data_IF_232477802111
#
_entry.id   IF_232477802111
#
_cell.length_a   1.000
_cell.length_b   1.000
_cell.length_c   1.000
_cell.angle_alpha   90.00
_cell.angle_beta   90.00
_cell.angle_gamma   90.00
#
_symmetry.space_group_name_H-M   'P 1'
#
loop_
_entity.id
_entity.type
_entity.pdbx_description
1 polymer ?
#
# COMPACT_ATOMS: atom_id res chain seq x y z
N UNK A 1 -1.00 32.93 29.07
CA UNK A 1 -2.08 32.36 28.08
C UNK A 1 -1.17 32.21 26.86
N UNK A 2 -0.73 30.66 26.76
CA UNK A 2 -0.02 30.73 25.20
C UNK A 2 -0.90 29.78 24.48
N UNK A 3 -1.77 30.73 23.14
CA UNK A 3 -2.01 29.74 22.28
C UNK A 3 -1.34 29.60 21.65
N UNK A 4 -0.31 28.23 21.67
CA UNK A 4 0.66 27.92 20.55
C UNK A 4 0.18 26.42 19.84
N UNK A 5 -0.43 27.31 18.72
CA UNK A 5 -0.69 26.44 17.52
C UNK A 5 -1.66 25.00 18.02
N UNK A 6 -3.04 25.29 18.57
CA UNK A 6 -3.58 24.53 18.08
C UNK A 6 -3.67 23.48 16.78
N UNK A 7 -2.98 23.29 16.40
CA UNK A 7 -2.86 22.40 15.12
C UNK A 7 -4.51 21.02 14.95
N UNK A 8 -5.10 20.82 14.16
CA UNK A 8 -5.96 19.96 14.05
C UNK A 8 -5.41 18.92 14.04
N UNK A 9 -5.61 18.33 15.78
CA UNK A 9 -5.75 16.72 15.44
C UNK A 9 -5.60 15.96 14.74
N UNK A 10 -4.81 15.26 13.79
CA UNK A 10 -5.18 13.83 13.61
C UNK A 10 -6.33 13.19 13.62
N UNK A 11 -7.30 13.10 12.40
CA UNK A 11 -8.56 12.30 12.86
C UNK A 11 -8.62 11.11 12.21
N UNK A 12 -9.14 10.15 12.53
CA UNK A 12 -9.93 9.01 11.72
C UNK A 12 -10.81 9.10 10.76
N UNK A 13 -10.25 8.49 9.22
CA UNK A 13 -11.01 8.65 8.39
C UNK A 13 -12.51 7.56 8.32
N UNK A 14 -13.59 7.81 8.31
CA UNK A 14 -15.13 7.08 8.39
C UNK A 14 -15.22 6.46 7.42
N UNK A 15 -15.30 4.77 7.89
CA UNK A 15 -15.42 3.85 6.25
C UNK A 15 -16.35 4.71 5.67
N UNK A 16 -16.77 4.65 4.51
CA UNK A 16 -17.01 5.32 3.75
C UNK A 16 -17.56 6.63 2.63
N UNK A 17 -16.20 7.72 3.69
CA UNK A 17 -15.97 8.59 3.42
C UNK A 17 -15.06 8.39 2.12
N UNK A 18 -14.25 7.45 1.77
CA UNK A 18 -13.68 7.41 0.32
C UNK A 18 -13.98 6.06 0.34
N UNK A 19 -15.04 5.30 -0.84
CA UNK A 19 -15.32 4.47 -0.69
C UNK A 19 -14.43 3.23 -1.45
N UNK A 20 -13.50 3.88 -2.43
CA UNK A 20 -12.75 2.87 -3.08
C UNK A 20 -11.72 2.95 -2.19
N UNK A 21 -10.43 3.93 -1.42
CA UNK A 21 -10.03 3.69 -0.74
C UNK A 21 -10.12 3.04 0.50
N UNK A 22 -11.35 2.42 1.07
CA UNK A 22 -11.40 1.54 2.00
C UNK A 22 -11.39 0.09 0.82
N UNK A 23 -12.06 0.14 0.08
CA UNK A 23 -11.88 -0.95 -0.77
C UNK A 23 -10.37 -1.23 -1.06
N UNK A 24 -9.46 -0.46 -1.63
CA UNK A 24 -7.89 -0.61 -1.83
C UNK A 24 -7.46 -0.74 -0.54
N UNK A 25 -7.53 -0.26 0.92
CA UNK A 25 -7.13 -0.52 1.78
C UNK A 25 -7.24 -2.02 2.50
N UNK A 26 -8.98 -2.44 2.10
CA UNK A 26 -8.98 -3.84 2.74
C UNK A 26 -8.32 -5.06 1.58
N UNK A 27 -8.01 -4.56 0.62
CA UNK A 27 -6.76 -5.77 -0.40
C UNK A 27 -5.63 -5.58 0.32
N UNK A 28 -4.94 -4.66 0.88
CA UNK A 28 -3.87 -4.35 1.45
C UNK A 28 -3.60 -4.68 2.65
N UNK A 29 -4.76 -4.84 3.42
CA UNK A 29 -4.70 -5.47 4.80
C UNK A 29 -5.21 -6.41 4.76
N UNK A 30 -5.40 -7.77 3.95
CA UNK A 30 -5.25 -9.22 3.97
C UNK A 30 -4.02 -9.80 3.61
N UNK A 31 -3.09 -8.73 2.57
CA UNK A 31 -1.85 -8.88 2.37
C UNK A 31 -1.13 -9.07 4.18
N UNK A 32 -1.31 -7.64 4.75
CA UNK A 32 -0.82 -7.43 5.73
C UNK A 32 -0.94 -8.47 6.68
N UNK A 33 -2.15 -9.04 6.63
CA UNK A 33 -2.77 -10.53 7.64
C UNK A 33 -2.02 -11.11 7.82
N UNK A 34 -1.72 -11.33 6.55
CA UNK A 34 -0.82 -12.85 6.35
C UNK A 34 0.54 -12.89 6.43
N UNK A 35 1.28 -11.58 5.90
CA UNK A 35 2.67 -11.39 6.15
C UNK A 35 2.94 -11.02 7.61
N UNK A 36 2.44 -9.76 8.26
CA UNK A 36 2.13 -9.15 9.68
C UNK A 36 1.24 -9.20 10.55
N UNK A 37 0.57 -10.82 10.88
CA UNK A 37 -0.43 -10.78 12.11
C UNK A 37 -0.79 -10.45 12.81
N UNK A 38 0.64 -9.96 13.87
CA UNK A 38 0.39 -9.24 14.99
C UNK A 38 0.38 -7.34 14.53
N UNK A 39 0.44 -7.28 13.72
CA UNK A 39 0.16 -5.73 13.30
C UNK A 39 -0.94 -4.99 13.52
N UNK A 40 -1.99 -5.43 12.88
CA UNK A 40 -3.28 -5.18 12.91
C UNK A 40 -3.65 -4.74 11.86
N UNK A 41 -4.70 -4.16 11.83
CA UNK A 41 -5.13 -3.58 10.02
C UNK A 41 -4.89 -2.22 10.68
N UNK A 42 -4.33 -1.83 9.03
CA UNK A 42 -4.07 -0.34 8.48
C UNK A 42 -5.51 0.65 8.53
N UNK A 43 -5.07 1.73 8.74
CA UNK A 43 -6.45 2.99 8.97
C UNK A 43 -5.70 3.96 8.02
N UNK A 44 -7.21 4.54 7.62
CA UNK A 44 -6.90 5.79 6.79
C UNK A 44 -6.92 6.94 8.30
N UNK A 45 -5.90 8.10 7.90
CA UNK A 45 -6.03 9.18 8.81
C UNK A 45 -5.76 10.16 7.86
N UNK A 46 -6.99 10.84 8.77
CA UNK A 46 -6.92 12.65 7.75
C UNK A 46 -6.36 13.53 8.75
N UNK A 47 -5.71 14.22 8.11
CA UNK A 47 -4.59 15.10 8.52
C UNK A 47 -4.63 16.47 7.75
N UNK A 48 -4.99 17.56 8.70
CA UNK A 48 -5.31 18.76 8.93
C UNK A 48 -3.78 19.67 7.25
N UNK A 49 -4.71 20.51 6.44
CA UNK A 49 -3.97 20.81 5.51
C UNK A 49 -3.50 22.30 5.89
N UNK A 50 -2.17 22.38 5.98
CA UNK A 50 -2.05 23.71 6.29
C UNK A 50 -2.17 24.70 4.83
N UNK A 51 -2.35 24.12 3.83
CA UNK A 51 -2.77 25.10 2.34
C UNK A 51 -4.33 25.58 2.78
N UNK A 52 -4.52 26.21 2.17
CA UNK A 52 -5.79 26.85 2.24
C UNK A 52 -6.69 26.67 0.97
N UNK A 53 -6.54 25.96 0.03
CA UNK A 53 -6.72 25.06 -0.60
C UNK A 53 -7.18 23.47 -0.69
N UNK A 54 -6.80 22.72 0.11
CA UNK A 54 -6.80 21.61 0.07
C UNK A 54 -7.67 21.34 1.87
N UNK A 55 -8.59 20.70 1.71
CA UNK A 55 -9.59 20.67 3.23
C UNK A 55 -8.67 19.75 4.21
N UNK A 56 -7.81 18.72 3.54
CA UNK A 56 -7.39 17.59 4.33
C UNK A 56 -6.49 16.75 3.22
N UNK A 57 -5.38 16.53 4.10
CA UNK A 57 -4.41 15.20 3.57
C UNK A 57 -4.92 13.58 3.80
N UNK A 58 -4.95 12.72 3.36
CA UNK A 58 -5.65 11.46 4.06
C UNK A 58 -4.16 10.75 4.04
N UNK A 59 -3.82 9.88 4.57
CA UNK A 59 -2.84 8.89 4.91
C UNK A 59 -2.48 8.00 5.18
N UNK A 60 -2.09 6.43 4.79
CA UNK A 60 -2.22 5.31 5.70
C UNK A 60 -1.59 5.38 6.77
N UNK A 61 -2.18 5.03 7.83
CA UNK A 61 -1.73 4.32 9.29
C UNK A 61 -1.04 3.59 9.44
N UNK A 62 -0.80 3.10 10.62
CA UNK A 62 -0.92 1.63 11.45
C UNK A 62 -1.60 1.85 12.29
N UNK A 63 -2.19 0.57 12.62
CA UNK A 63 -3.21 0.49 13.31
C UNK A 63 -3.07 1.18 15.01
N UNK A 64 -1.42 1.07 15.28
CA UNK A 64 -1.77 2.18 16.77
C UNK A 64 -1.88 3.39 16.39
N UNK A 65 -2.16 4.04 15.09
CA UNK A 65 -1.79 5.32 14.34
C UNK A 65 -1.04 5.81 14.12
N UNK A 66 0.58 5.27 14.34
CA UNK A 66 1.70 5.83 13.48
C UNK A 66 1.64 5.68 12.09
N UNK A 67 1.91 6.84 11.38
CA UNK A 67 2.19 6.87 9.56
C UNK A 67 3.68 7.20 9.36
N UNK A 68 3.97 6.88 8.05
CA UNK A 68 5.13 7.45 7.60
C UNK A 68 4.98 7.27 6.11
N UNK A 69 5.41 8.48 5.16
CA UNK A 69 5.50 8.73 3.67
C UNK A 69 4.16 9.47 3.34
N UNK A 70 4.18 9.08 2.44
CA UNK A 70 3.19 10.02 1.33
C UNK A 70 1.59 9.64 1.26
N UNK A 71 0.95 10.98 1.12
CA UNK A 71 -0.10 11.53 1.25
C UNK A 71 -0.60 10.87 0.59
N UNK A 72 -2.12 10.17 0.49
CA UNK A 72 -2.64 9.48 -0.45
C UNK A 72 -3.28 10.39 -2.10
N UNK A 73 -2.89 10.49 -2.90
CA UNK A 73 -3.23 11.52 -4.09
C UNK A 73 -4.51 11.42 -4.15
N UNK A 74 -5.16 12.57 -3.81
CA UNK A 74 -7.03 12.84 -3.96
C UNK A 74 -6.91 12.33 -5.16
N UNK A 75 -6.27 12.70 -6.17
CA UNK A 75 -7.35 12.46 -7.72
C UNK A 75 -7.92 10.92 -7.95
N UNK A 76 -6.55 9.93 -6.94
CA UNK A 76 -6.83 8.48 -6.59
C UNK A 76 -8.24 8.37 -6.37
N UNK A 77 -9.16 9.27 -5.81
CA UNK A 77 -10.31 8.95 -5.04
C UNK A 77 -11.68 8.37 -5.93
N UNK A 78 -11.68 8.47 -6.69
CA UNK A 78 -12.69 7.93 -7.68
C UNK A 78 -12.26 7.32 -9.11
N UNK A 79 -10.69 6.48 -8.90
CA UNK A 79 -10.83 5.80 -9.83
C UNK A 79 -10.01 4.45 -9.37
N UNK A 80 -10.54 3.36 -9.40
CA UNK A 80 -10.45 2.30 -8.34
C UNK A 80 -8.62 1.73 -8.72
N UNK A 81 -8.53 2.07 -9.85
CA UNK A 81 -6.83 1.50 -10.10
C UNK A 81 -6.10 2.74 -9.45
N UNK A 82 -6.28 3.83 -9.73
CA UNK A 82 -5.26 4.60 -9.01
C UNK A 82 -5.45 4.76 -7.29
N UNK A 83 -7.01 4.51 -7.12
CA UNK A 83 -6.75 3.80 -5.70
C UNK A 83 -6.65 3.17 -5.11
N UNK A 84 -6.21 1.88 -5.94
CA UNK A 84 -5.16 0.58 -5.30
C UNK A 84 -3.99 0.95 -5.32
N UNK A 85 -2.99 1.92 -6.72
CA UNK A 85 -1.73 2.03 -6.68
C UNK A 85 -1.59 3.15 -5.24
N UNK A 86 -2.46 3.87 -5.20
CA UNK A 86 -1.90 5.01 -4.30
C UNK A 86 -1.65 4.39 -2.85
N UNK A 87 -2.93 3.31 -2.69
CA UNK A 87 -3.05 2.79 -0.89
C UNK A 87 -2.16 1.84 -1.20
N UNK A 88 -1.45 1.18 -1.84
CA UNK A 88 -0.88 0.34 -1.75
C UNK A 88 0.44 0.58 -1.93
N UNK A 89 1.27 1.83 -2.37
CA UNK A 89 2.11 2.88 -2.17
C UNK A 89 2.54 2.95 -0.89
N UNK A 90 1.56 4.12 -0.60
CA UNK A 90 1.30 4.50 1.00
C UNK A 90 1.07 3.79 2.08
N UNK A 91 0.46 2.32 1.91
CA UNK A 91 0.90 1.50 3.04
C UNK A 91 2.19 0.67 2.56
N UNK A 92 2.88 0.34 1.61
CA UNK A 92 4.24 -0.43 1.81
C UNK A 92 5.13 0.90 2.44
N UNK A 93 5.11 2.17 2.31
CA UNK A 93 5.87 3.29 2.56
C UNK A 93 5.51 3.20 4.23
N UNK A 94 4.28 3.09 4.62
CA UNK A 94 3.77 3.11 5.92
C UNK A 94 4.68 1.89 7.30
N UNK A 95 4.43 0.71 6.16
CA UNK A 95 4.73 -0.26 7.14
C UNK A 95 6.25 -0.48 6.82
N UNK A 96 7.02 -0.36 5.70
CA UNK A 96 8.52 -0.02 5.86
C UNK A 96 9.30 0.44 6.70
N UNK A 97 8.66 1.81 7.14
CA UNK A 97 9.40 3.39 7.10
C UNK A 97 8.91 3.03 9.04
N UNK A 98 7.71 2.69 9.46
CA UNK A 98 7.50 2.88 10.66
C UNK A 98 7.78 1.59 11.47
N UNK A 99 7.73 0.19 10.91
CA UNK A 99 8.73 -1.12 11.26
C UNK A 99 9.75 -1.60 11.13
N UNK A 100 10.52 -0.61 10.50
CA UNK A 100 11.90 -0.85 9.91
C UNK A 100 12.38 -2.01 9.69
N UNK A 101 11.29 -2.79 8.66
CA UNK A 101 11.40 -3.70 7.82
C UNK A 101 10.93 -3.91 6.54
N UNK A 102 11.11 -4.42 5.43
CA UNK A 102 10.99 -4.66 3.78
C UNK A 102 9.61 -5.26 4.32
N UNK A 103 8.46 -4.81 3.40
CA UNK A 103 7.10 -5.29 3.69
C UNK A 103 6.27 -5.21 1.50
N UNK A 104 5.87 -5.83 1.38
CA UNK A 104 5.72 -7.42 1.62
C UNK A 104 7.34 -8.29 1.11
N UNK A 105 7.52 -9.38 2.01
CA UNK A 105 8.67 -9.79 1.91
C UNK A 105 8.37 -11.04 0.57
N UNK A 106 9.43 -11.15 -0.28
CA UNK A 106 9.14 -12.51 -1.32
C UNK A 106 9.43 -13.67 -0.38
N UNK A 107 8.73 -14.64 -0.48
CA UNK A 107 8.91 -16.07 0.12
C UNK A 107 10.28 -16.45 -0.22
N UNK A 108 10.33 -16.68 -1.97
CA UNK A 108 11.76 -16.98 -2.46
C UNK A 108 12.84 -16.46 -2.32
N UNK A 109 12.73 -15.11 -2.24
CA UNK A 109 14.40 -14.54 -2.68
C UNK A 109 14.36 -13.58 -1.34
N UNK A 110 13.58 -13.64 -0.13
CA UNK A 110 13.90 -12.88 0.85
C UNK A 110 13.94 -11.16 0.76
N UNK A 111 13.27 -11.04 0.32
CA UNK A 111 13.54 -9.26 -0.53
C UNK A 111 12.09 -8.85 -0.54
N UNK A 112 12.09 -7.20 0.15
CA UNK A 112 10.93 -6.69 -0.59
C UNK A 112 10.28 -6.75 -1.69
N UNK A 113 9.19 -6.78 -1.87
CA UNK A 113 8.26 -6.67 -3.13
C UNK A 113 7.95 -5.28 -3.26
N UNK A 114 7.68 -4.86 -4.47
CA UNK A 114 7.55 -3.67 -4.90
C UNK A 114 5.89 -3.56 -5.71
N UNK A 115 5.00 -2.72 -5.33
CA UNK A 115 3.70 -2.60 -6.37
C UNK A 115 4.13 -2.51 -7.92
N UNK A 116 3.60 -3.26 -8.58
CA UNK A 116 3.96 -2.81 -10.24
C UNK A 116 2.55 -3.55 -11.15
N UNK A 117 1.94 -2.61 -11.90
CA UNK A 117 1.53 -3.44 -12.75
C UNK A 117 1.67 -4.11 -13.87
N UNK A 118 1.06 -5.66 -13.67
CA UNK A 118 1.62 -6.43 -15.39
C UNK A 118 0.18 -6.94 -15.14
N UNK A 119 0.14 -7.07 -16.72
CA UNK A 119 -1.64 -7.72 -17.07
C UNK A 119 -2.80 -6.79 -17.05
N UNK A 120 -2.77 -5.58 -16.56
CA UNK A 120 -3.80 -4.43 -16.51
C UNK A 120 -4.33 -4.93 -14.94
N UNK A 121 -3.34 -5.52 -13.50
CA UNK A 121 -3.23 -5.39 -12.57
C UNK A 121 -2.36 -5.40 -11.87
N UNK A 122 -2.31 -4.65 -10.63
CA UNK A 122 -1.50 -3.80 -9.96
C UNK A 122 -1.03 -5.36 -8.87
N UNK A 123 0.27 -6.03 -8.64
CA UNK A 123 0.63 -6.85 -8.54
C UNK A 123 1.85 -6.86 -7.63
N UNK A 124 2.16 -7.41 -6.47
CA UNK A 124 3.59 -7.92 -5.78
C UNK A 124 4.27 -7.76 -6.65
N UNK A 125 5.40 -7.63 -7.01
CA UNK A 125 6.78 -8.04 -7.86
C UNK A 125 7.71 -7.91 -7.04
N UNK A 126 8.89 -9.11 -7.43
CA UNK A 126 10.26 -9.37 -6.78
C UNK A 126 10.81 -9.06 -7.61
N UNK A 127 12.26 -8.23 -7.15
CA UNK A 127 13.03 -7.92 -8.27
C UNK A 127 14.54 -9.15 -8.87
N UNK A 128 13.75 -9.80 -7.58
CA UNK A 128 14.61 -11.28 -7.75
C UNK A 128 16.11 -10.89 -7.43
N UNK A 129 17.39 -11.52 -7.15
CA UNK A 129 18.67 -11.92 -7.19
C UNK A 129 19.58 -11.08 -8.13
N UNK A 130 20.77 -10.53 -8.22
CA UNK A 130 21.48 -10.37 -9.44
C UNK A 130 22.08 -11.66 -9.67
N UNK A 131 21.53 -13.01 -9.74
CA UNK A 131 21.85 -14.11 -10.52
C UNK A 131 20.88 -14.57 -11.68
N UNK A 132 21.77 -14.93 -13.02
CA UNK A 132 20.19 -15.65 -14.16
C UNK A 132 19.21 -16.90 -13.19
N UNK A 133 20.11 -17.77 -12.19
CA UNK A 133 19.25 -18.53 -11.51
C UNK A 133 18.11 -17.69 -11.00
N UNK A 134 18.15 -16.82 -10.01
CA UNK A 134 17.01 -16.13 -9.19
C UNK A 134 16.34 -14.88 -9.93
N UNK A 135 15.29 -15.15 -10.95
CA UNK A 135 15.07 -14.17 -12.02
C UNK A 135 14.03 -13.10 -11.24
N UNK A 136 13.75 -11.64 -11.48
CA UNK A 136 12.44 -10.88 -11.20
C UNK A 136 10.82 -11.75 -11.30
N UNK A 137 10.05 -11.63 -10.72
CA UNK A 137 8.81 -12.70 -10.77
C UNK A 137 7.83 -11.67 -10.50
N UNK A 138 6.38 -11.88 -10.65
CA UNK A 138 5.17 -11.65 -10.15
C UNK A 138 4.95 -12.46 -8.79
N UNK A 139 4.82 -12.30 -7.87
CA UNK A 139 4.01 -13.41 -7.16
C UNK A 139 2.70 -13.48 -6.84
N UNK A 140 1.88 -12.57 -6.64
CA UNK A 140 0.59 -12.24 -6.68
C UNK A 140 0.07 -10.74 -7.43
N UNK A 141 -1.47 -10.36 -7.55
CA UNK A 141 -2.08 -9.45 -6.95
C UNK A 141 -2.01 -8.96 -5.75
N UNK A 142 -1.97 -7.51 -5.68
CA UNK A 142 -2.63 -7.19 -3.93
C UNK A 142 -3.79 -7.21 -3.91
N UNK A 143 -3.89 -8.02 -2.90
CA UNK A 143 -5.17 -8.67 -2.17
C UNK A 143 -5.21 -10.43 -2.15
N UNK A 144 -3.65 -10.92 -3.11
CA UNK A 144 -3.56 -12.24 -2.96
C UNK A 144 -2.63 -13.09 -2.98
N UNK A 145 -1.61 -12.11 -1.80
CA UNK A 145 -0.78 -13.38 -1.33
C UNK A 145 -1.29 -14.37 -0.75
N UNK A 146 -2.25 -15.09 -0.47
CA UNK A 146 -2.88 -16.21 0.20
C UNK A 146 -2.75 -17.27 -0.89
N UNK A 147 -2.69 -16.83 -2.23
CA UNK A 147 -3.28 -17.59 -3.26
C UNK A 147 -1.80 -17.99 -3.77
N UNK A 148 -1.45 -19.10 -4.70
CA UNK A 148 -0.35 -20.00 -5.05
C UNK A 148 0.05 -19.07 -6.38
N UNK A 149 1.52 -18.61 -6.40
CA UNK A 149 1.79 -17.82 -7.31
C UNK A 149 0.96 -18.29 -8.74
N UNK A 150 0.84 -17.33 -9.81
CA UNK A 150 0.12 -17.66 -10.81
C UNK A 150 1.03 -17.82 -11.86
N UNK A 151 1.52 -18.59 -12.91
CA UNK A 151 2.49 -18.80 -13.46
C UNK A 151 2.00 -17.88 -14.43
N UNK A 152 3.35 -16.94 -14.79
CA UNK A 152 3.16 -16.14 -16.03
C UNK A 152 3.19 -16.66 -17.24
N UNK A 153 1.89 -16.83 -17.81
CA UNK A 153 1.84 -17.24 -18.95
C UNK A 153 2.78 -16.06 -20.29
N UNK A 154 4.11 -17.36 -20.50
CA UNK A 154 4.77 -15.86 -21.49
C UNK A 154 4.30 -16.25 -22.99
N UNK A 155 3.74 -15.38 -23.39
CA UNK A 155 2.94 -15.25 -24.57
C UNK A 155 3.96 -15.07 -25.66
N UNK A 156 4.98 -16.48 -25.79
CA UNK A 156 5.57 -16.60 -27.13
C UNK A 156 4.87 -15.63 -28.22
N UNK A 157 5.82 -14.65 -28.65
CA UNK A 157 5.92 -14.48 -29.88
C UNK A 157 6.45 -14.87 -31.05
N UNK A 158 5.47 -15.91 -31.60
CA UNK A 158 5.91 -16.31 -32.73
C UNK A 158 5.99 -15.71 -34.13
N UNK A 159 7.32 -15.13 -34.25
CA UNK A 159 7.38 -14.28 -35.57
C UNK A 159 8.89 -14.15 -35.76
#
# INVERSE_FOLDING_TARGET
MSALFDLPEPRGVLLGEYPLWDRALALVNRDLALTLPDQGSLQLLGLPSYDEDVAEYVCVALANGEWHGNVVDPDSADNPVLALAAITDAAQETVAECLWQAWPVCDQHDRGMHPRESDGQLSWWCAGRNSPCEPAHIRAAVGGLDSPEQPHRNRRREG
#
